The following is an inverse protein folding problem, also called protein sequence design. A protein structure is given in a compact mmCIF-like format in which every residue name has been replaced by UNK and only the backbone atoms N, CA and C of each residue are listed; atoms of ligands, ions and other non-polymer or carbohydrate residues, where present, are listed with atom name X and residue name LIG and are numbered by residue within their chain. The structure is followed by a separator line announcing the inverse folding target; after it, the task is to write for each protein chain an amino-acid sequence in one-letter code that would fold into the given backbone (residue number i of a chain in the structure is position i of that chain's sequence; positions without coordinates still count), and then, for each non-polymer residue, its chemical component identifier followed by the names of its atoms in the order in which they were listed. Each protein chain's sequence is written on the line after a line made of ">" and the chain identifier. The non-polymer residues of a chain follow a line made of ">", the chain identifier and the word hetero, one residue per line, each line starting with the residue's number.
data_IF_948174215469
#
_entry.id   IF_948174215469
#
_cell.length_a   1.000
_cell.length_b   1.000
_cell.length_c   1.000
_cell.angle_alpha   90.00
_cell.angle_beta   90.00
_cell.angle_gamma   90.00
#
_symmetry.space_group_name_H-M   'P 1'
#
loop_
_entity.id
_entity.type
_entity.pdbx_description
1 polymer ?
#
# COMPACT_ATOMS: atom_id res chain seq x y z
N UNK A 1 -3.64 23.26 -3.40
CA UNK A 1 -4.71 23.09 -2.44
C UNK A 1 -4.45 23.98 -1.39
N UNK A 2 -3.03 23.59 -1.02
CA UNK A 2 -2.91 24.75 0.06
C UNK A 2 -2.43 26.37 0.09
N UNK A 3 -1.83 26.20 -1.36
CA UNK A 3 -1.62 28.02 -1.61
C UNK A 3 -2.88 28.23 -1.88
N UNK A 4 -3.92 27.80 -3.33
CA UNK A 4 -4.35 28.35 -3.21
C UNK A 4 -5.81 28.54 -2.62
N UNK A 5 -6.06 27.85 -1.01
CA UNK A 5 -6.80 27.81 -0.11
C UNK A 5 -6.33 29.29 0.97
N UNK A 6 -4.91 29.39 0.98
CA UNK A 6 -4.41 30.80 1.92
C UNK A 6 -4.96 30.20 3.67
N UNK A 7 -4.41 31.12 4.33
CA UNK A 7 -4.14 30.60 5.32
C UNK A 7 -2.89 29.96 6.26
N UNK A 8 -3.50 29.67 7.26
CA UNK A 8 -2.69 28.46 8.03
C UNK A 8 -3.30 26.83 7.54
N UNK A 9 -2.06 26.36 7.56
CA UNK A 9 -2.10 24.32 7.00
C UNK A 9 -1.43 23.90 8.14
N UNK A 10 -2.60 22.69 8.29
CA UNK A 10 -1.74 21.65 8.91
C UNK A 10 -1.51 20.29 8.39
N UNK A 11 -0.46 19.55 8.52
CA UNK A 11 -0.24 18.24 7.49
C UNK A 11 -0.19 17.15 9.09
N UNK A 12 -0.36 16.13 9.12
CA UNK A 12 -0.58 15.40 10.16
C UNK A 12 -0.40 13.80 9.13
N UNK A 13 0.78 13.18 10.15
CA UNK A 13 1.32 11.89 9.36
C UNK A 13 1.72 11.46 11.04
N UNK A 14 1.79 10.19 10.45
CA UNK A 14 2.30 8.99 11.93
C UNK A 14 3.42 9.03 11.82
N UNK A 15 4.32 8.61 11.39
CA UNK A 15 5.50 8.11 11.09
C UNK A 15 6.61 9.58 11.33
N UNK A 16 7.68 9.38 11.66
CA UNK A 16 8.60 10.55 11.67
C UNK A 16 8.89 10.69 10.69
N UNK A 17 9.94 9.68 9.66
CA UNK A 17 10.25 10.08 8.40
C UNK A 17 9.24 10.61 7.81
N UNK A 18 8.13 10.33 7.62
CA UNK A 18 7.03 11.01 6.10
C UNK A 18 7.30 12.48 6.91
N UNK A 19 7.32 13.07 8.02
CA UNK A 19 7.01 14.56 8.13
C UNK A 19 8.69 15.32 7.74
N UNK A 20 9.81 15.12 7.82
CA UNK A 20 10.77 15.20 7.31
C UNK A 20 10.51 15.26 5.53
N UNK A 21 9.93 14.58 4.90
CA UNK A 21 9.91 14.40 3.64
C UNK A 21 8.74 15.32 3.20
N UNK A 22 7.05 15.42 3.89
CA UNK A 22 6.26 16.20 3.68
C UNK A 22 6.97 17.93 3.60
N UNK A 23 7.55 17.93 4.51
CA UNK A 23 8.28 19.40 4.84
C UNK A 23 8.95 19.66 3.81
N UNK A 24 9.55 18.43 3.19
CA UNK A 24 10.75 19.16 2.03
C UNK A 24 9.99 18.84 0.61
N UNK A 25 9.05 18.19 0.67
CA UNK A 25 8.21 18.31 -0.68
C UNK A 25 7.29 19.62 -0.82
N UNK A 26 6.64 19.88 0.50
CA UNK A 26 6.04 21.14 0.60
C UNK A 26 6.77 22.31 0.11
N UNK A 27 7.81 22.29 0.81
CA UNK A 27 9.12 23.46 0.33
C UNK A 27 9.57 23.53 -1.02
N UNK A 28 9.58 22.66 -2.15
CA UNK A 28 9.64 22.40 -3.15
C UNK A 28 8.71 22.32 -4.42
N UNK A 29 7.43 22.74 -3.88
CA UNK A 29 6.51 23.26 -4.50
C UNK A 29 5.83 24.34 -4.50
N UNK A 30 6.57 25.02 -2.68
CA UNK A 30 5.99 26.11 -2.45
C UNK A 30 7.53 26.88 -1.59
N UNK A 31 8.32 27.18 -2.85
CA UNK A 31 9.16 27.78 -2.36
C UNK A 31 9.46 28.79 -1.08
N UNK A 32 8.60 29.43 -0.86
CA UNK A 32 8.48 31.23 -0.18
C UNK A 32 7.74 30.24 1.02
N UNK A 33 7.11 28.99 1.20
CA UNK A 33 6.67 28.94 2.32
C UNK A 33 7.70 28.59 3.46
N UNK A 34 7.20 29.31 4.81
CA UNK A 34 7.74 29.18 6.13
C UNK A 34 7.03 27.73 6.49
N UNK A 35 7.92 26.38 6.67
CA UNK A 35 7.47 25.02 7.28
C UNK A 35 8.10 24.81 8.50
N UNK A 36 6.88 24.60 9.70
CA UNK A 36 7.44 23.81 10.87
C UNK A 36 7.25 22.53 11.04
N UNK A 37 7.84 22.21 11.61
CA UNK A 37 7.59 20.65 12.09
C UNK A 37 7.23 20.52 13.43
N UNK A 38 6.45 19.82 13.89
CA UNK A 38 6.01 19.13 15.13
C UNK A 38 6.52 17.79 15.44
N UNK A 39 7.75 17.18 16.08
CA UNK A 39 7.69 15.62 16.78
C UNK A 39 8.38 16.18 17.66
N UNK A 40 8.78 14.59 18.62
CA UNK A 40 9.56 14.29 19.70
C UNK A 40 10.50 16.03 19.88
N UNK A 41 11.28 15.97 19.32
CA UNK A 41 12.70 17.10 19.42
C UNK A 41 12.17 17.90 19.02
N UNK A 42 11.33 18.41 17.74
CA UNK A 42 11.02 19.84 16.64
C UNK A 42 10.12 20.37 17.49
N UNK A 43 9.80 21.95 17.74
CA UNK A 43 8.25 22.17 18.04
C UNK A 43 7.88 23.90 17.18
N UNK A 44 8.21 23.60 16.03
CA UNK A 44 7.66 24.80 15.31
C UNK A 44 6.37 25.06 15.11
N UNK A 45 5.42 25.00 15.88
CA UNK A 45 4.35 25.19 15.70
C UNK A 45 3.59 26.19 15.55
N UNK A 46 4.15 27.70 15.43
CA UNK A 46 4.09 28.84 15.09
C UNK A 46 4.08 29.32 13.65
N UNK A 47 4.87 28.03 12.37
CA UNK A 47 4.68 28.06 11.43
C UNK A 47 3.59 28.48 10.23
N UNK A 48 3.18 29.02 9.39
CA UNK A 48 2.36 29.22 8.48
C UNK A 48 1.73 27.53 8.16
N UNK A 49 2.57 26.97 7.77
CA UNK A 49 2.23 25.84 7.33
C UNK A 49 2.88 24.75 8.39
N UNK A 50 2.26 23.38 8.86
CA UNK A 50 2.82 23.03 10.32
C UNK A 50 2.72 21.19 9.65
N UNK A 51 4.06 20.73 10.00
CA UNK A 51 4.01 19.20 9.71
C UNK A 51 4.06 18.26 11.09
N UNK A 52 3.33 17.78 11.59
CA UNK A 52 3.00 17.34 13.10
C UNK A 52 2.66 15.76 13.01
N UNK A 53 3.21 15.13 13.99
CA UNK A 53 3.34 13.91 14.19
C UNK A 53 2.00 13.70 15.03
N UNK A 54 1.13 12.99 14.56
CA UNK A 54 -0.20 12.26 15.55
C UNK A 54 0.32 11.80 16.60
N UNK A 55 0.80 10.70 16.59
CA UNK A 55 1.35 10.60 18.28
C UNK A 55 2.01 11.53 19.43
N UNK A 56 2.26 12.50 18.67
CA UNK A 56 3.14 13.88 19.32
C UNK A 56 2.37 15.39 19.46
N UNK A 57 1.25 15.24 18.92
CA UNK A 57 0.42 15.69 19.14
C UNK A 57 -0.99 15.81 19.58
N UNK A 58 -1.18 14.46 19.59
CA UNK A 58 -2.67 13.80 20.11
C UNK A 58 -3.24 14.21 21.43
N UNK A 59 -2.35 14.95 22.37
CA UNK A 59 -2.81 14.98 23.60
C UNK A 59 -1.79 16.24 24.21
N UNK A 60 -2.15 17.03 25.11
CA UNK A 60 -1.27 17.93 26.25
C UNK A 60 -1.29 19.19 25.41
N UNK A 61 0.05 19.83 26.38
CA UNK A 61 0.81 21.08 26.15
C UNK A 61 0.39 21.35 24.07
N UNK A 62 1.43 20.37 23.69
CA UNK A 62 1.13 20.40 22.13
C UNK A 62 -0.12 20.46 21.53
N UNK A 63 -0.80 19.70 21.27
CA UNK A 63 -2.19 19.64 21.08
C UNK A 63 -2.98 21.16 21.29
N UNK A 64 -2.76 21.31 22.66
CA UNK A 64 -3.22 22.94 23.22
C UNK A 64 -2.33 24.43 21.81
N UNK A 65 -1.05 23.82 22.12
CA UNK A 65 -0.54 25.05 21.02
C UNK A 65 -1.15 24.74 19.90
N UNK A 66 -1.12 23.59 19.01
CA UNK A 66 -1.64 23.60 17.62
C UNK A 66 -2.90 23.88 17.65
N UNK A 67 -4.07 23.72 18.70
CA UNK A 67 -5.53 23.91 18.74
C UNK A 67 -5.78 25.49 18.89
N UNK A 68 -4.80 26.33 19.07
CA UNK A 68 -4.55 27.80 19.91
C UNK A 68 -4.40 28.23 18.37
N UNK A 69 -4.52 28.15 17.00
CA UNK A 69 -4.07 28.64 15.61
C UNK A 69 -5.34 28.60 14.89
N UNK A 70 -5.55 29.09 14.30
CA UNK A 70 -6.95 28.85 13.40
C UNK A 70 -6.08 28.51 12.32
N UNK A 71 -6.29 27.38 11.27
CA UNK A 71 -6.26 26.49 10.03
C UNK A 71 -7.07 26.81 9.15
N UNK A 72 -6.95 27.16 8.08
CA UNK A 72 -7.64 27.00 6.69
C UNK A 72 -8.39 25.70 5.95
N UNK A 73 -7.23 24.42 6.44
CA UNK A 73 -7.18 23.03 5.85
C UNK A 73 -6.17 22.72 6.49
N UNK A 74 -6.58 20.77 7.17
CA UNK A 74 -6.19 19.55 8.38
C UNK A 74 -5.78 19.06 6.16
N UNK A 75 -4.46 18.36 6.61
CA UNK A 75 -4.32 17.03 5.71
C UNK A 75 -4.07 16.53 6.31
N UNK A 76 -4.58 15.06 6.04
CA UNK A 76 -4.12 13.96 6.95
C UNK A 76 -3.57 13.10 5.79
N UNK A 77 -2.21 12.39 5.86
CA UNK A 77 -1.12 11.42 5.45
C UNK A 77 -2.02 10.20 5.88
N UNK A 78 -1.61 8.73 5.36
CA UNK A 78 -2.51 7.57 5.73
C UNK A 78 -3.98 7.60 6.58
N UNK A 79 -4.82 8.69 5.45
CA UNK A 79 -6.38 9.10 6.06
C UNK A 79 -7.02 7.47 6.97
N UNK A 80 -6.70 6.62 6.39
CA UNK A 80 -6.94 5.32 6.81
C UNK A 80 -6.79 5.10 8.42
N UNK A 81 -5.83 6.02 9.16
CA UNK A 81 -5.73 5.81 10.20
C UNK A 81 -6.58 7.04 10.91
N UNK A 82 -7.34 7.53 10.22
CA UNK A 82 -8.66 9.14 10.59
C UNK A 82 -9.35 8.36 11.87
N UNK A 83 -10.17 7.14 11.86
CA UNK A 83 -10.70 6.48 12.67
C UNK A 83 -10.25 6.37 14.02
N UNK A 84 -9.05 6.38 14.12
CA UNK A 84 -8.52 5.99 15.44
C UNK A 84 -8.62 7.16 16.50
N UNK A 85 -8.86 6.71 17.68
CA UNK A 85 -8.96 8.05 18.48
C UNK A 85 -8.12 8.96 18.98
N UNK A 86 -6.75 8.76 18.53
CA UNK A 86 -5.66 9.44 18.44
C UNK A 86 -5.64 10.81 17.57
N UNK A 87 -6.18 10.27 16.26
CA UNK A 87 -6.83 11.04 15.45
C UNK A 87 -8.07 12.77 15.50
N UNK A 88 -8.75 11.92 15.83
CA UNK A 88 -10.32 12.07 16.51
C UNK A 88 -10.15 13.10 17.96
N UNK A 89 -8.99 13.04 18.46
CA UNK A 89 -8.79 14.10 19.32
C UNK A 89 -8.02 15.07 18.67
N UNK A 90 -7.40 15.02 18.00
CA UNK A 90 -6.49 16.14 17.31
C UNK A 90 -7.82 16.84 16.33
N UNK A 91 -8.52 16.47 15.65
CA UNK A 91 -9.80 17.11 14.97
C UNK A 91 -10.97 17.66 15.54
N UNK A 92 -11.20 17.08 16.60
CA UNK A 92 -11.99 18.07 17.19
C UNK A 92 -11.27 18.67 18.22
N UNK A 93 -10.46 19.11 18.83
CA UNK A 93 -9.38 20.22 19.24
C UNK A 93 -9.39 21.37 17.99
N UNK A 94 -9.43 21.07 16.77
CA UNK A 94 -9.17 21.77 15.89
C UNK A 94 -10.95 22.38 15.25
N UNK A 95 -11.35 21.93 15.91
CA UNK A 95 -13.37 22.25 15.86
C UNK A 95 -13.26 21.86 13.95
N UNK A 96 -12.61 20.63 13.26
CA UNK A 96 -12.97 19.97 12.34
C UNK A 96 -14.19 19.58 12.35
N UNK A 97 -15.14 19.90 11.32
CA UNK A 97 -16.42 19.59 10.92
C UNK A 97 -17.45 20.57 11.62
N UNK A 98 -16.83 21.58 12.23
CA UNK A 98 -17.58 22.91 12.84
C UNK A 98 -18.12 23.96 12.00
N UNK A 99 -19.25 24.80 12.38
CA UNK A 99 -18.58 25.66 11.28
C UNK A 99 -18.02 26.93 11.87
N UNK A 100 -17.37 27.46 10.46
CA UNK A 100 -16.09 27.76 10.32
C UNK A 100 -14.50 27.08 10.40
N UNK A 101 -14.93 26.04 11.10
CA UNK A 101 -13.80 24.64 11.31
C UNK A 101 -12.66 25.00 9.82
N UNK A 102 -11.91 24.44 9.34
CA UNK A 102 -10.70 23.82 9.09
C UNK A 102 -11.46 23.04 7.88
N UNK A 103 -11.02 23.02 6.63
CA UNK A 103 -11.21 21.62 5.81
C UNK A 103 -10.63 20.66 5.81
N UNK A 104 -11.40 19.58 5.83
CA UNK A 104 -10.49 17.88 6.64
C UNK A 104 -9.84 17.61 4.90
N UNK A 105 -8.98 17.03 4.40
CA UNK A 105 -8.37 16.18 3.58
C UNK A 105 -7.85 15.05 3.68
N UNK A 106 -8.23 13.81 3.50
CA UNK A 106 -7.67 12.93 3.59
C UNK A 106 -6.91 12.50 1.96
N UNK A 107 -5.33 11.93 2.30
CA UNK A 107 -4.83 11.20 1.68
C UNK A 107 -4.59 9.69 1.42
N UNK A 108 -4.88 9.04 1.04
CA UNK A 108 -4.74 7.17 1.21
C UNK A 108 -4.63 6.32 0.02
N UNK A 109 -3.44 5.76 0.02
CA UNK A 109 -3.83 4.62 -1.05
C UNK A 109 -4.90 3.62 -0.90
N UNK A 110 -5.96 3.66 0.21
CA UNK A 110 -6.55 2.51 0.31
C UNK A 110 -7.64 3.40 1.30
N UNK A 111 -8.84 3.78 0.39
CA UNK A 111 -10.08 4.44 1.45
C UNK A 111 -10.88 3.34 2.40
N UNK A 112 -10.72 1.97 1.54
CA UNK A 112 -11.47 0.89 2.18
C UNK A 112 -10.26 0.13 3.14
N UNK A 113 -11.18 0.14 4.94
CA UNK A 113 -10.21 -0.37 5.83
C UNK A 113 -10.81 -2.11 6.16
N UNK A 114 -9.56 -2.13 6.10
CA UNK A 114 -9.94 -4.11 6.39
C UNK A 114 -10.68 -4.46 7.77
N UNK A 115 -11.25 -3.49 8.35
CA UNK A 115 -11.78 -3.77 9.68
C UNK A 115 -13.27 -3.23 9.45
N UNK A 116 -13.72 -3.17 8.46
CA UNK A 116 -14.78 -2.31 7.66
C UNK A 116 -15.76 -1.56 8.41
N UNK A 117 -15.05 -0.43 9.14
CA UNK A 117 -15.09 0.48 9.77
C UNK A 117 -14.69 1.67 8.60
N UNK A 118 -15.82 2.08 7.87
CA UNK A 118 -15.78 3.40 6.69
C UNK A 118 -15.24 4.96 7.53
N UNK A 119 -14.56 5.40 6.51
CA UNK A 119 -14.12 6.66 6.99
C UNK A 119 -15.34 7.78 6.54
N UNK A 120 -16.55 7.11 6.81
CA UNK A 120 -18.13 8.36 6.00
C UNK A 120 -18.64 9.01 7.32
N UNK A 121 -17.85 9.02 8.56
CA UNK A 121 -18.15 9.88 9.72
C UNK A 121 -16.63 10.90 9.81
N UNK A 122 -15.95 10.89 9.29
CA UNK A 122 -14.90 11.87 8.87
C UNK A 122 -14.81 12.71 7.36
N UNK A 123 -14.84 12.05 6.62
CA UNK A 123 -15.11 12.33 5.22
C UNK A 123 -16.40 12.34 4.91
N UNK A 124 -16.76 13.36 3.68
CA UNK A 124 -17.66 13.63 2.80
C UNK A 124 -18.28 12.79 1.52
N UNK A 125 -17.31 12.88 1.15
CA UNK A 125 -16.71 12.45 0.03
C UNK A 125 -15.54 11.92 -0.56
N UNK A 126 -15.31 11.13 -1.35
CA UNK A 126 -14.21 11.14 -2.58
C UNK A 126 -13.67 11.64 -3.48
N UNK A 127 -13.10 12.42 -3.35
CA UNK A 127 -12.99 13.59 -4.25
C UNK A 127 -12.18 13.45 -5.36
N UNK A 128 -11.23 12.78 -5.56
CA UNK A 128 -10.28 12.05 -6.26
C UNK A 128 -9.79 10.71 -6.33
N UNK A 129 -9.97 9.60 -7.23
CA UNK A 129 -8.82 8.63 -7.23
C UNK A 129 -8.52 7.74 -8.36
N UNK A 130 -7.00 7.21 -8.23
CA UNK A 130 -6.77 7.15 -9.52
C UNK A 130 -6.31 5.77 -9.29
N UNK A 131 -6.41 5.00 -9.95
CA UNK A 131 -5.92 3.59 -9.93
C UNK A 131 -4.55 3.23 -10.45
N UNK A 132 -3.54 2.15 -9.77
CA UNK A 132 -2.76 1.68 -10.56
C UNK A 132 -2.32 0.88 -12.20
N UNK A 133 -3.48 0.97 -12.93
CA UNK A 133 -3.36 0.97 -14.39
C UNK A 133 -3.09 1.96 -14.50
N UNK A 134 -3.84 2.99 -14.27
CA UNK A 134 -3.74 4.51 -14.62
C UNK A 134 -2.50 5.22 -14.63
N UNK A 135 -2.48 5.02 -13.34
CA UNK A 135 -0.75 5.59 -12.84
C UNK A 135 0.32 5.13 -14.06
N UNK A 136 0.54 3.83 -14.25
CA UNK A 136 1.06 3.24 -15.01
C UNK A 136 1.17 3.24 -16.33
N UNK A 137 0.05 3.37 -16.72
CA UNK A 137 -0.34 4.10 -18.20
C UNK A 137 0.17 5.29 -18.38
N UNK A 138 0.21 6.94 -17.00
CA UNK A 138 0.61 7.81 -17.63
C UNK A 138 1.97 7.70 -17.09
N UNK A 139 2.60 6.66 -16.78
CA UNK A 139 4.08 7.07 -16.26
C UNK A 139 4.37 7.58 -15.17
N UNK A 140 3.73 7.74 -14.50
CA UNK A 140 3.77 8.02 -12.83
C UNK A 140 4.26 6.78 -11.83
N UNK A 141 4.14 5.67 -12.27
CA UNK A 141 4.54 4.54 -12.10
C UNK A 141 4.85 3.85 -13.64
N UNK A 142 6.29 2.73 -12.79
CA UNK A 142 6.79 1.82 -13.77
C UNK A 142 5.76 0.85 -14.04
N UNK A 143 6.27 0.17 -15.18
CA UNK A 143 5.99 -1.22 -15.65
C UNK A 143 5.61 -2.33 -14.58
N UNK A 144 4.78 -3.10 -14.41
CA UNK A 144 4.81 -4.33 -13.64
C UNK A 144 4.90 -5.33 -13.68
N UNK A 145 6.09 -6.03 -13.81
CA UNK A 145 6.00 -7.83 -14.04
C UNK A 145 5.44 -8.90 -12.96
N UNK A 146 4.92 -9.47 -13.21
CA UNK A 146 4.44 -10.70 -11.78
C UNK A 146 5.22 -11.93 -11.74
N UNK A 147 5.67 -12.60 -11.11
CA UNK A 147 5.68 -14.23 -10.92
C UNK A 147 5.12 -14.71 -9.44
N UNK A 148 4.36 -15.89 -9.25
CA UNK A 148 4.48 -16.58 -8.62
C UNK A 148 5.24 -17.60 -8.31
N UNK A 149 5.16 -17.91 -6.99
CA UNK A 149 6.26 -18.87 -6.09
C UNK A 149 4.97 -19.95 -5.47
N UNK A 150 4.62 -20.63 -5.57
CA UNK A 150 3.52 -21.57 -4.83
C UNK A 150 4.74 -22.30 -3.90
N UNK A 151 4.12 -21.97 -2.60
CA UNK A 151 4.35 -22.88 -1.06
C UNK A 151 3.66 -23.84 -0.94
N UNK A 152 3.38 -25.07 -0.36
CA UNK A 152 2.88 -26.39 -0.01
C UNK A 152 2.97 -25.79 1.04
N UNK A 153 1.76 -25.17 1.64
CA UNK A 153 1.09 -24.54 2.94
C UNK A 153 -0.41 -24.23 2.56
N UNK A 154 -1.28 -24.84 3.48
CA UNK A 154 -2.40 -25.10 3.00
C UNK A 154 -2.96 -23.14 4.41
N UNK A 155 -3.34 -21.91 4.01
CA UNK A 155 -3.60 -20.80 4.46
C UNK A 155 -4.73 -20.92 5.12
N UNK A 156 -5.70 -21.44 4.15
CA UNK A 156 -6.97 -21.53 5.42
C UNK A 156 -6.60 -21.91 7.26
N UNK A 157 -5.66 -23.30 7.20
CA UNK A 157 -5.48 -23.66 8.32
C UNK A 157 -4.72 -22.63 9.58
N UNK A 158 -4.53 -21.61 8.43
CA UNK A 158 -3.16 -20.21 9.73
C UNK A 158 -4.77 -19.28 10.29
N UNK A 159 -4.12 -19.34 11.74
CA UNK A 159 -4.96 -18.47 12.48
C UNK A 159 -5.41 -17.08 11.80
N UNK A 160 -6.53 -16.30 12.02
CA UNK A 160 -6.79 -14.80 11.50
C UNK A 160 -6.99 -13.86 12.63
N UNK A 161 -6.62 -12.36 12.51
CA UNK A 161 -6.69 -11.68 13.81
C UNK A 161 -7.02 -10.73 13.21
N UNK A 162 -7.96 -10.04 13.29
CA UNK A 162 -8.11 -8.06 12.69
C UNK A 162 -8.69 -7.92 11.11
N UNK A 163 -8.36 -9.30 10.39
CA UNK A 163 -8.81 -9.41 9.17
C UNK A 163 -7.69 -9.75 8.24
N UNK A 164 -6.69 -9.93 8.93
CA UNK A 164 -5.63 -10.62 8.56
C UNK A 164 -4.85 -11.44 8.93
N UNK A 165 -3.83 -12.71 8.78
CA UNK A 165 -3.50 -13.45 9.27
C UNK A 165 -2.76 -13.05 10.99
N UNK A 166 -2.84 -13.98 11.56
CA UNK A 166 -2.01 -13.70 12.41
C UNK A 166 -0.56 -13.66 12.32
N UNK A 167 0.31 -12.96 12.99
CA UNK A 167 1.94 -12.76 12.73
C UNK A 167 2.66 -13.95 13.01
N UNK A 168 2.65 -14.34 14.42
CA UNK A 168 2.65 -15.74 14.61
C UNK A 168 2.60 -16.91 14.03
N UNK A 169 1.42 -16.94 13.95
CA UNK A 169 0.57 -18.41 13.37
C UNK A 169 0.94 -18.97 11.40
N UNK A 170 0.90 -17.19 11.47
CA UNK A 170 1.72 -17.19 10.05
C UNK A 170 3.68 -17.11 9.86
N UNK A 171 4.12 -16.66 10.34
CA UNK A 171 5.84 -17.32 10.73
C UNK A 171 5.46 -18.73 10.90
N UNK A 172 5.61 -19.95 11.84
CA UNK A 172 5.46 -20.50 12.37
C UNK A 172 4.89 -21.61 10.56
N UNK A 173 3.87 -21.51 10.25
CA UNK A 173 3.44 -22.03 8.99
C UNK A 173 4.16 -21.61 7.93
N UNK A 174 5.28 -20.52 7.46
CA UNK A 174 5.99 -20.23 6.60
C UNK A 174 7.54 -20.93 6.80
N UNK A 175 7.93 -20.64 8.36
CA UNK A 175 8.73 -22.05 8.60
C UNK A 175 8.77 -23.39 8.41
N UNK A 176 7.50 -23.84 8.64
CA UNK A 176 7.34 -25.30 8.25
C UNK A 176 6.83 -25.30 6.96
N UNK A 177 6.93 -24.81 5.82
CA UNK A 177 7.00 -24.75 4.50
C UNK A 177 8.36 -24.40 3.80
N UNK A 178 9.20 -24.06 4.47
CA UNK A 178 11.12 -24.30 4.21
C UNK A 178 10.69 -22.49 2.84
N UNK A 179 9.77 -21.58 4.06
CA UNK A 179 9.68 -20.46 2.94
C UNK A 179 11.05 -19.72 2.79
N UNK A 180 11.72 -19.50 3.64
CA UNK A 180 13.37 -19.25 3.26
C UNK A 180 14.42 -19.77 2.22
N UNK A 181 13.88 -20.77 1.71
CA UNK A 181 14.80 -21.60 0.98
C UNK A 181 14.04 -21.40 -0.63
N UNK A 182 13.09 -21.73 -0.85
CA UNK A 182 11.83 -21.06 -1.41
C UNK A 182 11.69 -19.41 -2.24
N UNK A 183 12.02 -18.72 -0.94
CA UNK A 183 11.81 -17.13 -1.39
C UNK A 183 13.00 -16.86 -2.11
N UNK A 184 14.69 -17.38 -1.17
CA UNK A 184 15.93 -17.20 -1.87
C UNK A 184 16.15 -17.80 -3.06
N UNK A 185 15.72 -18.66 -3.47
CA UNK A 185 15.61 -19.77 -5.07
C UNK A 185 14.83 -18.70 -5.73
N UNK A 186 13.63 -18.06 -5.93
CA UNK A 186 13.02 -17.24 -6.37
C UNK A 186 13.50 -15.84 -6.92
N UNK A 187 14.33 -15.24 -5.47
CA UNK A 187 15.66 -13.94 -5.93
C UNK A 187 16.83 -14.77 -6.79
N UNK A 188 16.99 -15.80 -6.81
CA UNK A 188 18.24 -16.18 -7.29
C UNK A 188 17.79 -16.04 -9.20
N UNK A 189 16.80 -16.92 -8.83
CA UNK A 189 16.21 -17.48 -10.54
C UNK A 189 15.70 -16.19 -11.21
N UNK A 190 15.31 -15.35 -10.75
CA UNK A 190 14.44 -14.25 -11.32
C UNK A 190 14.92 -12.26 -10.90
N UNK A 191 15.76 -12.36 -10.37
CA UNK A 191 16.01 -11.41 -9.78
C UNK A 191 17.35 -11.10 -9.04
N UNK A 192 18.43 -11.72 -9.76
CA UNK A 192 19.63 -11.95 -9.05
C UNK A 192 20.51 -10.32 -9.79
N UNK A 193 19.62 -10.09 -10.50
CA UNK A 193 20.75 -8.48 -11.08
C UNK A 193 19.58 -7.15 -10.76
N UNK A 194 18.54 -7.49 -9.87
CA UNK A 194 17.81 -5.93 -9.54
C UNK A 194 18.39 -6.20 -7.87
N UNK A 195 18.06 -4.53 -7.68
CA UNK A 195 17.37 -4.42 -6.77
C UNK A 195 16.65 -4.69 -5.43
N UNK A 196 16.91 -5.66 -4.66
CA UNK A 196 15.59 -6.19 -3.94
C UNK A 196 15.01 -6.06 -2.62
N UNK A 197 13.72 -5.80 -2.54
CA UNK A 197 13.07 -5.76 -1.21
C UNK A 197 12.26 -7.10 -0.86
N UNK A 198 12.19 -7.84 0.06
CA UNK A 198 11.81 -8.98 0.48
C UNK A 198 10.93 -8.52 2.08
N UNK A 199 9.69 -8.46 1.85
CA UNK A 199 8.91 -8.92 3.11
C UNK A 199 8.63 -10.36 3.42
N UNK A 200 9.00 -10.54 4.56
CA UNK A 200 8.50 -11.75 5.36
C UNK A 200 7.75 -11.42 6.94
N UNK A 201 7.61 -12.30 6.86
CA UNK A 201 6.44 -12.49 8.22
C UNK A 201 7.08 -12.62 9.83
N UNK A 202 8.47 -12.23 9.70
CA UNK A 202 9.06 -12.67 10.81
C UNK A 202 10.81 -12.19 11.19
N UNK A 203 10.59 -11.43 12.29
CA UNK A 203 12.34 -11.39 12.33
C UNK A 203 13.34 -12.43 11.84
N UNK A 204 12.89 -13.29 12.49
CA UNK A 204 13.30 -15.17 12.36
C UNK A 204 13.35 -15.40 11.23
N UNK A 205 12.25 -15.43 10.57
CA UNK A 205 12.59 -15.70 8.80
C UNK A 205 13.18 -14.64 8.90
N UNK A 206 12.89 -13.08 8.56
CA UNK A 206 13.96 -12.45 7.63
C UNK A 206 15.47 -13.25 7.77
N UNK A 207 16.09 -13.23 8.97
CA UNK A 207 17.89 -13.74 9.35
C UNK A 207 17.61 -14.83 8.12
N UNK A 208 16.83 -15.59 8.66
CA UNK A 208 17.25 -17.11 7.75
C UNK A 208 16.79 -16.82 6.30
N UNK A 209 15.90 -16.38 5.52
CA UNK A 209 15.51 -15.82 4.24
C UNK A 209 16.68 -15.02 3.65
N UNK A 210 17.57 -14.23 4.70
CA UNK A 210 18.76 -13.45 4.17
C UNK A 210 20.32 -14.23 4.16
N UNK A 211 20.15 -15.33 5.38
CA UNK A 211 21.08 -16.23 5.19
C UNK A 211 21.50 -17.12 3.99
N UNK A 212 19.74 -18.03 3.36
CA UNK A 212 20.19 -18.34 2.58
C UNK A 212 20.49 -17.63 0.67
N UNK A 213 19.62 -16.48 0.66
CA UNK A 213 20.08 -15.61 -0.62
C UNK A 213 21.60 -15.38 -0.71
N UNK A 214 22.10 -14.71 0.66
CA UNK A 214 23.46 -14.65 0.49
C UNK A 214 24.67 -15.86 0.46
N UNK A 215 23.76 -17.51 0.96
CA UNK A 215 24.96 -18.56 0.42
C UNK A 215 24.58 -19.17 -0.92
N UNK A 216 24.00 -18.33 -1.37
CA UNK A 216 24.02 -18.44 -3.44
C UNK A 216 24.17 -17.18 -3.93
N UNK A 217 24.83 -16.42 -2.83
CA UNK A 217 26.29 -15.22 -3.92
C UNK A 217 25.30 -13.99 -3.82
N UNK A 218 24.53 -13.56 -2.95
CA UNK A 218 23.73 -12.69 -3.63
C UNK A 218 23.82 -11.79 -1.69
N UNK A 219 24.34 -10.50 -2.00
CA UNK A 219 24.46 -9.83 -0.90
C UNK A 219 23.15 -9.41 -0.62
N UNK A 220 22.89 -9.96 0.56
CA UNK A 220 22.09 -9.35 1.57
C UNK A 220 21.94 -9.00 2.88
N UNK A 221 21.07 -8.11 3.43
CA UNK A 221 21.42 -7.59 4.70
C UNK A 221 19.92 -7.76 5.08
N UNK A 222 19.30 -7.52 6.39
CA UNK A 222 18.22 -7.43 7.27
C UNK A 222 17.81 -6.17 7.78
N UNK A 223 16.61 -6.16 7.81
CA UNK A 223 16.01 -4.66 8.09
C UNK A 223 15.06 -5.28 9.28
N UNK A 224 14.74 -4.94 10.69
CA UNK A 224 13.75 -5.15 11.33
C UNK A 224 13.32 -3.88 12.70
N UNK A 225 12.46 -4.00 13.02
CA UNK A 225 12.08 -3.05 14.52
C UNK A 225 12.84 -2.39 15.12
N UNK A 226 13.55 -3.81 15.72
CA UNK A 226 14.19 -4.08 16.95
C UNK A 226 15.67 -3.48 16.72
N UNK A 227 15.83 -3.03 15.54
CA UNK A 227 17.41 -2.33 14.98
C UNK A 227 17.13 -1.16 15.54
N UNK A 228 19.01 -0.53 16.17
CA UNK A 228 19.22 0.63 16.13
C UNK A 228 18.75 1.45 14.79
N UNK A 229 18.45 2.94 15.46
CA UNK A 229 18.05 3.76 13.58
C UNK A 229 19.31 3.93 12.90
N UNK A 230 20.17 3.99 13.43
CA UNK A 230 21.76 4.27 12.78
C UNK A 230 22.01 3.23 11.96
N UNK A 231 21.60 2.04 12.55
CA UNK A 231 22.16 0.76 11.64
C UNK A 231 21.17 0.53 10.74
N UNK A 232 20.13 0.73 10.89
CA UNK A 232 18.96 0.44 9.56
C UNK A 232 19.04 1.36 8.57
N UNK A 233 19.34 2.75 9.35
CA UNK A 233 19.97 4.09 8.11
C UNK A 233 21.05 3.29 7.34
N UNK A 234 22.13 2.81 8.32
CA UNK A 234 23.33 2.22 7.04
C UNK A 234 23.25 1.24 6.31
N UNK A 235 22.40 0.22 7.20
CA UNK A 235 22.09 -1.02 6.01
C UNK A 235 21.43 -0.22 3.90
N UNK A 236 20.24 0.86 5.10
CA UNK A 236 19.47 1.01 3.55
C UNK A 236 20.79 2.18 2.66
N UNK A 237 21.32 2.72 3.38
CA UNK A 237 22.45 3.38 2.57
C UNK A 237 23.56 2.61 1.30
N UNK A 238 23.50 0.91 2.09
CA UNK A 238 24.04 -0.19 1.41
C UNK A 238 23.32 -0.33 0.10
N UNK A 239 21.65 -0.43 0.59
CA UNK A 239 21.12 -0.42 -0.34
C UNK A 239 21.09 0.05 -1.87
N UNK A 240 21.28 1.77 -0.84
CA UNK A 240 21.06 2.84 -2.22
C UNK A 240 22.47 2.56 -3.06
N UNK A 241 23.44 2.74 -2.63
CA UNK A 241 24.71 2.56 -3.50
C UNK A 241 24.79 1.13 -4.40
N UNK A 242 24.31 0.33 -3.67
CA UNK A 242 23.97 -1.06 -4.44
C UNK A 242 25.26 -2.02 -4.11
N UNK A 243 26.18 -1.52 -2.97
CA UNK A 243 26.88 -2.28 -2.15
C UNK A 243 26.19 -3.52 -1.60
N UNK A 244 24.53 -3.59 -1.14
CA UNK A 244 23.55 -4.63 -0.82
C UNK A 244 22.58 -4.62 -1.82
N UNK A 245 22.23 -5.81 -2.45
CA UNK A 245 21.29 -6.15 -3.29
C UNK A 245 19.97 -6.26 -3.69
N UNK A 246 20.10 -6.94 -2.03
CA UNK A 246 18.89 -7.73 -1.31
C UNK A 246 18.22 -7.21 -0.03
N UNK A 247 17.26 -6.45 0.45
CA UNK A 247 17.22 -6.53 1.82
C UNK A 247 16.12 -7.00 2.30
N UNK A 248 16.05 -7.80 3.27
CA UNK A 248 14.53 -9.24 3.88
C UNK A 248 14.33 -8.09 5.08
N UNK A 249 13.05 -7.14 5.24
CA UNK A 249 12.49 -6.90 6.02
C UNK A 249 11.21 -7.36 7.09
N UNK A 250 11.25 -7.18 7.92
CA UNK A 250 9.73 -7.65 8.84
C UNK A 250 9.17 -6.33 8.97
N UNK A 251 8.10 -5.67 8.35
CA UNK A 251 6.98 -4.87 8.49
C UNK A 251 7.99 -3.60 8.49
N UNK A 252 9.28 -3.76 8.36
CA UNK A 252 9.53 -1.56 8.98
C UNK A 252 9.69 -0.94 7.75
N UNK A 253 9.92 -1.57 6.30
CA UNK A 253 9.51 -0.72 4.95
C UNK A 253 8.33 -0.67 4.26
N UNK A 254 7.30 -1.26 5.07
CA UNK A 254 6.04 -1.00 4.70
C UNK A 254 5.49 0.45 4.19
N UNK A 255 6.16 1.16 5.34
CA UNK A 255 5.81 3.25 5.39
C UNK A 255 7.72 3.68 5.38
N UNK A 256 7.36 4.99 5.22
CA UNK A 256 8.59 5.65 5.24
C UNK A 256 9.65 5.79 4.07
N UNK A 257 9.90 4.54 3.74
CA UNK A 257 10.92 3.99 2.94
C UNK A 257 10.64 5.06 1.56
N UNK A 258 12.15 5.51 0.91
CA UNK A 258 11.48 6.40 -0.13
C UNK A 258 12.98 5.83 -0.79
N UNK A 259 13.12 4.36 -1.49
CA UNK A 259 14.40 4.29 -2.88
C UNK A 259 13.69 4.05 -4.01
N UNK A 260 13.82 4.99 -4.65
CA UNK A 260 13.24 4.78 -6.38
C UNK A 260 13.94 3.87 -7.17
N UNK A 261 14.93 3.34 -6.91
CA UNK A 261 15.93 2.68 -7.59
C UNK A 261 15.79 1.13 -7.12
N UNK A 262 14.96 0.55 -6.33
CA UNK A 262 14.48 -0.65 -5.95
C UNK A 262 13.32 -1.15 -7.39
N UNK A 263 13.76 -2.28 -7.68
CA UNK A 263 13.17 -2.86 -9.16
C UNK A 263 12.55 -4.05 -9.07
N UNK A 264 12.90 -4.48 -7.90
CA UNK A 264 12.21 -5.93 -7.36
C UNK A 264 11.87 -5.98 -6.05
N UNK A 265 10.33 -6.36 -5.86
CA UNK A 265 9.91 -6.62 -4.72
C UNK A 265 9.04 -8.05 -4.59
N UNK A 266 9.71 -8.72 -3.35
CA UNK A 266 9.39 -9.99 -3.02
C UNK A 266 8.32 -9.91 -1.63
N UNK A 267 6.68 -10.42 -2.30
CA UNK A 267 6.28 -10.77 -1.68
C UNK A 267 6.05 -11.94 -0.44
N UNK A 268 7.14 -12.10 0.47
CA UNK A 268 6.97 -13.64 1.35
C UNK A 268 6.21 -13.32 2.33
N UNK A 269 4.89 -12.64 2.31
CA UNK A 269 4.54 -12.43 3.81
C UNK A 269 2.75 -12.51 2.79
N UNK A 270 2.19 -14.06 2.94
CA UNK A 270 0.76 -13.50 2.16
C UNK A 270 -0.27 -12.51 3.35
N UNK A 271 -0.94 -12.60 2.57
CA UNK A 271 -1.97 -11.31 3.24
C UNK A 271 -3.57 -11.00 2.60
N UNK A 272 -4.65 -10.95 3.38
CA UNK A 272 -5.83 -10.62 3.06
C UNK A 272 -6.13 -9.10 3.60
N UNK A 273 -5.50 -8.90 3.77
CA UNK A 273 -5.36 -7.16 3.63
C UNK A 273 -4.24 -5.90 2.15
N UNK A 274 -5.68 -5.21 1.88
CA UNK A 274 -5.05 -4.97 0.33
C UNK A 274 -4.22 -3.63 0.75
N UNK A 275 -4.66 -2.84 2.19
CA UNK A 275 -3.36 -1.89 2.51
C UNK A 275 -2.19 -2.47 2.48
N UNK A 276 -1.80 -3.41 2.87
CA UNK A 276 -0.66 -3.73 3.52
C UNK A 276 0.00 -4.23 2.32
N UNK A 277 -0.53 -5.35 1.01
CA UNK A 277 -0.38 -5.55 -0.08
C UNK A 277 0.27 -4.31 -0.94
N UNK A 278 -0.42 -3.27 -0.89
CA UNK A 278 -0.28 -2.00 -1.66
C UNK A 278 0.65 -1.31 -1.32
N UNK A 279 1.10 -0.94 0.07
CA UNK A 279 2.06 -0.51 0.92
C UNK A 279 3.73 -1.47 -0.04
N UNK A 280 3.83 -3.02 0.63
CA UNK A 280 4.49 -3.88 0.07
C UNK A 280 5.00 -3.45 -1.61
N UNK A 281 4.10 -3.69 -1.83
CA UNK A 281 3.95 -3.71 -4.03
C UNK A 281 4.88 -2.59 -3.97
N UNK A 282 4.19 -0.86 -3.60
CA UNK A 282 4.42 0.53 -4.11
C UNK A 282 5.90 0.83 -3.30
N UNK A 283 6.67 0.04 -2.92
CA UNK A 283 7.64 0.18 -2.62
C UNK A 283 8.51 0.01 -3.74
N UNK A 284 8.25 -0.96 -4.67
CA UNK A 284 9.08 -0.81 -5.99
C UNK A 284 8.49 -0.37 -6.83
N UNK A 285 6.83 0.45 -6.84
CA UNK A 285 6.45 0.91 -8.25
C UNK A 285 7.10 2.27 -8.69
N UNK A 286 7.98 3.02 -8.14
CA UNK A 286 8.34 4.59 -8.33
C UNK A 286 8.94 4.27 -9.52
N UNK A 287 9.14 5.25 -10.48
CA UNK A 287 9.92 5.47 -11.65
C UNK A 287 11.28 6.29 -11.17
N UNK A 288 12.38 5.66 -11.73
CA UNK A 288 13.82 6.09 -11.77
C UNK A 288 14.79 5.85 -13.03
N UNK A 289 15.50 6.89 -13.13
CA UNK A 289 16.06 6.84 -14.75
C UNK A 289 16.88 5.57 -14.48
N UNK A 290 16.46 4.70 -16.03
CA UNK A 290 16.84 3.99 -16.65
C UNK A 290 16.31 2.32 -15.87
N UNK A 291 15.11 2.32 -15.29
CA UNK A 291 14.12 1.52 -14.17
C UNK A 291 13.06 1.68 -15.29
N UNK A 292 13.16 0.46 -16.26
CA UNK A 292 12.16 -0.19 -17.59
C UNK A 292 10.92 -0.64 -16.73
N UNK A 293 10.89 -1.38 -15.45
CA UNK A 293 9.84 -1.89 -14.47
C UNK A 293 10.31 -2.42 -13.24
N UNK A 294 9.39 -2.94 -12.16
CA UNK A 294 8.89 -3.23 -10.97
C UNK A 294 8.66 -4.68 -11.41
N UNK A 295 9.85 -5.81 -11.11
CA UNK A 295 9.47 -7.55 -10.44
C UNK A 295 8.75 -7.66 -9.66
N UNK A 296 7.41 -7.66 -9.22
CA UNK A 296 6.90 -7.93 -8.11
C UNK A 296 7.09 -9.47 -8.15
N UNK A 297 6.94 -10.54 -7.07
CA UNK A 297 7.62 -12.02 -6.69
C UNK A 297 6.63 -12.40 -5.54
N UNK A 298 5.38 -12.71 -5.78
CA UNK A 298 4.42 -13.18 -4.61
C UNK A 298 4.70 -14.82 -4.32
N UNK A 299 4.88 -14.67 -3.14
CA UNK A 299 5.55 -16.12 -2.27
C UNK A 299 4.26 -16.27 -2.08
N UNK A 300 3.22 -17.07 -2.02
CA UNK A 300 1.96 -17.73 -1.49
C UNK A 300 1.58 -19.12 -1.28
N UNK A 301 0.79 -19.51 -0.49
CA UNK A 301 0.29 -20.65 -0.18
C UNK A 301 -0.93 -21.50 -0.83
N UNK A 302 -1.43 -22.31 -1.13
CA UNK A 302 -2.91 -22.95 -1.07
C UNK A 302 -3.84 -21.84 0.15
N UNK A 303 -4.96 -21.73 -0.94
CA UNK A 303 -6.26 -21.17 -0.36
C UNK A 303 -7.34 -21.70 -0.97
N UNK A 304 -8.52 -21.72 -0.62
CA UNK A 304 -9.85 -21.77 -0.93
C UNK A 304 -10.30 -20.75 -0.37
N UNK A 305 -9.92 -19.77 -0.06
CA UNK A 305 -10.26 -18.54 0.36
C UNK A 305 -9.60 -17.28 -0.65
N UNK A 306 -10.63 -16.59 -1.81
CA UNK A 306 -10.25 -15.70 -2.73
C UNK A 306 -10.33 -14.22 -2.31
N UNK A 307 -9.57 -14.19 -0.79
CA UNK A 307 -9.30 -12.90 -0.37
C UNK A 307 -7.65 -12.70 -0.34
N UNK A 308 -7.16 -13.71 -1.05
CA UNK A 308 -5.59 -12.80 -0.58
C UNK A 308 -5.62 -11.98 -1.74
N UNK A 309 -4.36 -11.39 -0.99
CA UNK A 309 -4.30 -10.06 -2.39
C UNK A 309 -2.93 -10.94 -2.91
N UNK A 310 -2.82 -9.89 -4.42
CA UNK A 310 -1.48 -10.58 -5.16
C UNK A 310 -1.62 -9.59 -6.18
N UNK A 311 -0.11 -9.40 -7.12
CA UNK A 311 -0.35 -8.47 -8.09
C UNK A 311 -1.51 -8.50 -8.69
N UNK A 312 -2.36 -9.88 -9.47
CA UNK A 312 -3.30 -9.40 -9.69
C UNK A 312 -4.87 -8.63 -9.45
N UNK A 313 -4.78 -8.33 -8.03
CA UNK A 313 -5.83 -7.92 -7.19
C UNK A 313 -5.12 -6.14 -7.11
N UNK A 314 -3.89 -5.68 -7.42
CA UNK A 314 -3.52 -4.92 -7.16
C UNK A 314 -3.58 -3.88 -8.29
N UNK A 315 -3.23 -4.93 -9.62
CA UNK A 315 -3.31 -4.13 -10.81
C UNK A 315 -4.62 -3.77 -11.19
N UNK A 316 -6.28 -5.07 -10.51
CA UNK A 316 -7.02 -4.69 -10.70
C UNK A 316 -7.69 -5.34 -12.20
N UNK A 317 -6.94 -6.69 -12.72
CA UNK A 317 -6.70 -7.42 -13.81
C UNK A 317 -6.04 -8.35 -13.43
N UNK A 318 -5.85 -9.74 -14.38
CA UNK A 318 -4.86 -10.71 -14.31
C UNK A 318 -3.87 -10.05 -15.03
N UNK A 319 -2.53 -10.48 -14.44
CA UNK A 319 -1.08 -10.51 -15.16
C UNK A 319 -1.00 -11.89 -15.07
N UNK A 320 0.07 -12.50 -16.57
CA UNK A 320 0.14 -13.83 -16.95
C UNK A 320 1.69 -14.05 -16.10
N UNK A 321 1.88 -14.76 -15.55
CA UNK A 321 2.68 -15.58 -14.87
C UNK A 321 4.70 -15.07 -16.15
N UNK A 322 5.24 -13.84 -15.45
CA UNK A 322 6.51 -13.51 -15.91
C UNK A 322 6.00 -12.50 -17.32
N UNK A 323 4.70 -12.20 -17.31
CA UNK A 323 3.67 -11.30 -18.01
C UNK A 323 4.32 -9.73 -17.50
N UNK A 324 4.00 -8.66 -17.99
CA UNK A 324 3.93 -7.21 -17.58
C UNK A 324 2.36 -6.61 -17.53
N UNK A 325 2.06 -6.02 -17.31
CA UNK A 325 1.03 -5.19 -17.30
C UNK A 325 0.18 -4.26 -18.35
N UNK A 326 1.72 -3.39 -19.16
CA UNK A 326 1.16 -2.53 -19.92
C UNK A 326 1.38 -3.79 -21.00
N UNK A 327 1.90 -4.63 -21.19
CA UNK A 327 1.67 -6.19 -21.75
C UNK A 327 0.53 -6.66 -21.92
N UNK A 328 -0.47 -6.82 -20.66
CA UNK A 328 -1.34 -7.02 -20.45
C UNK A 328 -2.46 -6.34 -21.07
N UNK A 329 -2.81 -5.06 -20.71
CA UNK A 329 -3.29 -3.78 -21.07
C UNK A 329 -3.21 -3.59 -22.61
N UNK A 330 -2.20 -3.73 -23.35
CA UNK A 330 -2.29 -3.96 -24.80
C UNK A 330 -2.75 -4.94 -25.48
N UNK A 331 -2.60 -6.25 -24.72
CA UNK A 331 -3.45 -7.66 -25.26
C UNK A 331 -4.93 -7.47 -25.58
N UNK A 332 -5.51 -6.31 -24.44
CA UNK A 332 -7.08 -6.40 -24.24
C UNK A 332 -7.59 -7.15 -23.71
N UNK A 333 -8.96 -7.43 -23.35
CA UNK A 333 -9.29 -8.86 -22.14
C UNK A 333 -8.97 -9.64 -23.36
N UNK A 334 -9.08 -10.88 -22.64
CA UNK A 334 -8.84 -12.20 -23.56
C UNK A 334 -10.52 -12.21 -24.07
N UNK A 335 -10.65 -12.74 -25.39
CA UNK A 335 -12.09 -12.72 -26.27
C UNK A 335 -12.39 -14.32 -25.86
N UNK A 336 -11.80 -15.09 -25.22
CA UNK A 336 -12.57 -16.37 -24.67
C UNK A 336 -12.73 -16.65 -23.67
N UNK A 337 -13.64 -17.26 -22.36
CA UNK A 337 -13.40 -17.96 -21.19
C UNK A 337 -12.79 -18.69 -21.20
N UNK A 338 -11.84 -19.60 -22.16
CA UNK A 338 -11.17 -20.41 -22.16
C UNK A 338 -10.12 -19.89 -21.74
N UNK A 339 -9.55 -19.21 -22.74
CA UNK A 339 -8.31 -18.01 -22.71
C UNK A 339 -8.05 -17.31 -21.42
N UNK A 340 -9.33 -17.09 -20.85
CA UNK A 340 -9.27 -16.43 -19.54
C UNK A 340 -8.88 -16.88 -18.51
N UNK A 341 -9.55 -18.78 -18.34
CA UNK A 341 -9.15 -19.31 -17.42
C UNK A 341 -7.42 -20.33 -17.40
N UNK A 342 -7.30 -20.20 -19.09
CA UNK A 342 -5.78 -20.38 -19.20
C UNK A 342 -4.87 -19.50 -18.74
N UNK A 343 -4.87 -18.10 -18.53
CA UNK A 343 -4.64 -16.92 -18.23
C UNK A 343 -4.91 -16.65 -16.97
N UNK A 344 -5.27 -17.38 -16.10
CA UNK A 344 -5.56 -17.48 -14.99
C UNK A 344 -5.22 -18.80 -14.01
N UNK A 345 -4.73 -19.93 -15.41
CA UNK A 345 -4.44 -20.82 -14.90
C UNK A 345 -2.41 -21.03 -15.31
N UNK A 346 -2.14 -20.78 -14.67
CA UNK A 346 -0.34 -20.98 -14.27
C UNK A 346 -0.55 -21.99 -13.23
N UNK A 347 -1.42 -22.99 -13.64
CA UNK A 347 -1.35 -24.21 -12.61
C UNK A 347 -1.90 -23.75 -11.34
N UNK A 348 -3.27 -23.26 -11.05
CA UNK A 348 -3.82 -22.61 -10.14
C UNK A 348 -5.78 -23.46 -10.81
N UNK A 349 -6.39 -24.43 -9.56
CA UNK A 349 -7.67 -24.88 -9.76
C UNK A 349 -8.48 -23.99 -9.81
N UNK A 350 -9.05 -23.44 -10.54
CA UNK A 350 -10.06 -22.32 -10.73
C UNK A 350 -11.39 -23.09 -10.16
N UNK A 351 -11.83 -21.84 -9.15
CA UNK A 351 -13.20 -21.67 -9.03
C UNK A 351 -13.72 -20.36 -9.33
N UNK A 352 -14.47 -20.00 -10.66
CA UNK A 352 -15.31 -18.57 -11.08
C UNK A 352 -14.84 -17.36 -9.90
N UNK A 353 -14.67 -16.67 -9.93
CA UNK A 353 -14.42 -15.50 -9.02
C UNK A 353 -14.91 -14.19 -9.90
N UNK A 354 -16.69 -14.40 -9.76
CA UNK A 354 -17.22 -13.11 -10.48
C UNK A 354 -16.93 -11.85 -8.87
N UNK A 355 -16.62 -11.05 -9.30
CA UNK A 355 -15.92 -9.73 -8.48
C UNK A 355 -17.23 -8.98 -8.27
N UNK A 356 -18.70 -9.17 -9.24
CA UNK A 356 -19.95 -9.01 -8.53
C UNK A 356 -20.50 -9.49 -7.93
N UNK A 357 -20.28 -10.86 -7.54
CA UNK A 357 -21.19 -11.77 -6.49
C UNK A 357 -20.73 -11.01 -4.94
N UNK A 358 -19.82 -10.97 -4.54
CA UNK A 358 -18.81 -10.56 -3.32
C UNK A 358 -19.85 -8.97 -3.32
N UNK A 359 -20.07 -8.03 -3.78
CA UNK A 359 -20.69 -7.28 -3.18
C UNK A 359 -22.40 -8.14 -2.91
N UNK A 360 -22.69 -7.33 -1.44
CA UNK A 360 -23.52 -8.05 -1.15
C UNK A 360 -24.78 -6.85 -1.77
N UNK A 361 -24.76 -6.55 -2.97
CA UNK A 361 -25.51 -5.61 -3.77
C UNK A 361 -25.94 -6.47 -5.09
N UNK A 362 -27.02 -6.88 -5.46
CA UNK A 362 -27.09 -7.28 -6.62
C UNK A 362 -26.99 -6.42 -8.13
N UNK A 363 -26.33 -6.47 -8.57
CA UNK A 363 -26.94 -5.91 -10.09
C UNK A 363 -27.43 -6.50 -10.95
N UNK A 364 -28.08 -6.20 -11.94
CA UNK A 364 -29.31 -6.13 -12.71
C UNK A 364 -28.53 -5.90 -14.40
N UNK A 365 -28.19 -6.20 -15.23
CA UNK A 365 -28.70 -6.02 -16.39
C UNK A 365 -29.95 -5.30 -17.19
N UNK A 366 -29.47 -4.13 -17.56
CA UNK A 366 -30.59 -3.43 -18.44
C UNK A 366 -30.31 -3.53 -19.84
N UNK A 367 -31.05 -4.44 -20.11
CA UNK A 367 -31.08 -4.64 -21.88
C UNK A 367 -32.11 -4.17 -23.03
N UNK A 368 -31.10 -3.44 -24.02
CA UNK A 368 -31.87 -2.90 -24.84
C UNK A 368 -31.49 -3.04 -26.41
N UNK A 369 -32.68 -3.88 -26.86
CA UNK A 369 -32.07 -4.33 -28.21
C UNK A 369 -31.61 -5.98 -27.99
N UNK A 370 -31.21 -6.36 -27.19
CA UNK A 370 -30.52 -7.36 -26.88
C UNK A 370 -29.02 -7.24 -26.10
N UNK A 371 -28.58 -6.20 -26.29
CA UNK A 371 -27.49 -5.57 -25.62
C UNK A 371 -27.47 -5.01 -24.34
N UNK A 372 -26.63 -5.43 -23.58
CA UNK A 372 -26.60 -4.39 -21.58
C UNK A 372 -26.59 -2.81 -22.52
N UNK A 373 -27.33 -2.28 -22.13
CA UNK A 373 -27.79 -0.60 -22.08
C UNK A 373 -27.45 -0.08 -20.98
N UNK A 374 -27.63 -0.78 -19.57
CA UNK A 374 -26.84 -0.25 -18.68
C UNK A 374 -26.90 -1.10 -17.80
N UNK A 375 -25.98 -1.22 -16.15
CA UNK A 375 -26.54 -1.71 -15.04
C UNK A 375 -26.91 -0.84 -13.93
N UNK A 376 -27.84 -1.72 -13.10
CA UNK A 376 -28.88 -1.29 -12.44
C UNK A 376 -28.08 -1.84 -10.83
N UNK A 377 -28.29 -1.33 -9.73
CA UNK A 377 -28.11 -1.76 -8.18
C UNK A 377 -28.95 -1.15 -7.45
N UNK A 378 -29.24 -1.64 -6.21
CA UNK A 378 -30.51 -1.10 -5.39
C UNK A 378 -30.04 -1.74 -4.12
N UNK A 379 -29.05 -0.65 -3.49
CA UNK A 379 -28.21 -0.80 -2.31
C UNK A 379 -28.93 -1.09 -1.56
N UNK A 380 -30.41 -0.07 -1.34
CA UNK A 380 -31.91 -0.31 -0.19
C UNK A 380 -32.82 -0.46 -0.85
N UNK A 381 -34.25 -0.77 0.06
CA UNK A 381 -35.22 -0.33 -0.72
C UNK A 381 -35.87 0.88 -1.23
N UNK A 382 -35.29 2.17 -0.93
CA UNK A 382 -35.73 3.00 -1.67
C UNK A 382 -34.82 4.25 -3.11
N UNK A 383 -33.36 3.47 -3.01
CA UNK A 383 -32.08 3.59 -3.95
C UNK A 383 -31.80 2.98 -4.73
N UNK A 384 -31.78 3.71 -6.00
CA UNK A 384 -31.31 2.82 -7.18
C UNK A 384 -29.74 3.49 -7.71
N UNK A 385 -28.83 2.74 -7.87
CA UNK A 385 -28.01 3.19 -9.10
C UNK A 385 -28.08 2.70 -10.55
N UNK A 386 -27.60 3.50 -11.33
CA UNK A 386 -27.53 3.51 -12.76
C UNK A 386 -26.06 3.49 -13.06
N UNK A 387 -25.60 2.52 -13.54
CA UNK A 387 -24.02 3.02 -14.68
C UNK A 387 -24.37 2.37 -15.71
N UNK A 388 -24.41 3.56 -16.95
CA UNK A 388 -23.98 3.55 -18.39
C UNK A 388 -22.48 3.34 -18.66
N UNK A 389 -22.64 3.01 -19.42
CA UNK A 389 -21.39 2.44 -20.44
C UNK A 389 -20.93 4.28 -21.23
N UNK A 390 -19.99 4.49 -20.79
CA UNK A 390 -19.44 5.58 -21.50
C UNK A 390 -19.09 5.22 -23.25
#
# INVERSE_FOLDING_TARGET
>A
LIADRGGNALVLAHREELLDQAAQKIRMVMPGAAVGIVQAGRNDWWAPVVVASVPTVRTGKRLQQIASRPYSIVVTDEAHHSAAKSYRNVYEALGVGEDGGPLLVGVTATPDRGDGKGLDDLFDEIVYQVGIEELVTDGYLCDIRAKRVMLAIDLDTVKRTGGDFSESALQDAMVAADQPWHTARAVIDHAADRKSIVFVAGVELAHETAAEISSLGLPTEVVHGEMLPLDRRAVLARLKSGMTRCVVNCMVLTEGFDEPTVDCVVIARPTASRSLYQQMAGRGLRTSPGKADCLIIDVVGVTKRHDLQTVATLAGRPIGDGSSLLGAIRAGAPEDEAEQETFLEGQLVTEDVDVFRRSRLRWRDIKRNGAVAAWSIQPDTESRIFVVPG
#
